data_IF_149012522288
#
_entry.id   IF_149012522288
#
_cell.length_a   1.000
_cell.length_b   1.000
_cell.length_c   1.000
_cell.angle_alpha   90.00
_cell.angle_beta   90.00
_cell.angle_gamma   90.00
#
_symmetry.space_group_name_H-M   'P 1'
#
loop_
_entity.id
_entity.type
_entity.pdbx_description
1 polymer ?
#
# COMPACT_ATOMS: atom_id res chain seq x y z
N UNK A 1 13.06 -5.55 -58.73
CA UNK A 1 13.09 -4.81 -57.15
C UNK A 1 13.58 -5.71 -56.21
N UNK A 2 14.52 -6.54 -55.92
CA UNK A 2 15.39 -7.00 -54.83
C UNK A 2 15.77 -6.54 -53.60
N UNK A 3 14.64 -6.80 -52.72
CA UNK A 3 14.93 -6.71 -51.07
C UNK A 3 15.53 -7.80 -50.65
N UNK A 4 17.21 -6.86 -50.48
CA UNK A 4 17.93 -7.79 -49.65
C UNK A 4 17.66 -8.31 -48.38
N UNK A 5 17.59 -9.50 -47.83
CA UNK A 5 17.21 -10.20 -46.88
C UNK A 5 18.44 -10.01 -45.74
N UNK A 6 18.61 -8.73 -45.19
CA UNK A 6 19.68 -8.61 -44.07
C UNK A 6 19.41 -8.75 -42.44
N UNK A 7 17.96 -8.83 -42.19
CA UNK A 7 17.81 -8.50 -40.76
C UNK A 7 17.85 -9.81 -39.75
N UNK A 8 17.85 -10.91 -40.32
CA UNK A 8 17.90 -12.01 -39.28
C UNK A 8 18.98 -12.58 -39.04
N UNK A 9 20.11 -12.18 -39.33
CA UNK A 9 21.32 -12.44 -38.88
C UNK A 9 22.15 -11.31 -37.46
N UNK A 10 21.75 -10.81 -37.26
CA UNK A 10 22.12 -9.58 -35.99
C UNK A 10 20.95 -10.45 -35.04
N UNK A 11 19.99 -10.86 -34.76
CA UNK A 11 19.21 -11.31 -33.81
C UNK A 11 19.57 -12.36 -33.84
N UNK A 12 19.76 -13.34 -34.38
CA UNK A 12 20.70 -14.41 -33.54
C UNK A 12 21.96 -14.62 -33.03
N UNK A 13 22.79 -13.83 -33.55
CA UNK A 13 24.01 -13.70 -32.64
C UNK A 13 23.87 -12.48 -31.65
N UNK A 14 22.84 -11.75 -31.08
CA UNK A 14 22.39 -11.49 -29.69
C UNK A 14 21.76 -12.40 -28.85
N UNK A 15 21.46 -13.64 -29.64
CA UNK A 15 21.05 -14.69 -28.76
C UNK A 15 22.03 -15.58 -28.40
N UNK A 16 22.82 -15.72 -29.13
CA UNK A 16 24.08 -16.90 -28.99
C UNK A 16 24.89 -16.03 -27.56
N UNK A 17 24.96 -14.59 -27.57
CA UNK A 17 25.57 -14.24 -26.89
C UNK A 17 25.06 -14.52 -25.32
N UNK A 18 23.74 -14.29 -25.29
CA UNK A 18 22.66 -14.60 -23.71
C UNK A 18 23.16 -16.02 -23.49
N UNK A 19 22.68 -17.01 -24.19
CA UNK A 19 23.38 -18.21 -24.16
C UNK A 19 24.97 -18.66 -23.58
N UNK A 20 25.50 -18.13 -24.18
CA UNK A 20 26.91 -17.94 -24.10
C UNK A 20 27.24 -17.44 -22.19
N UNK A 21 26.73 -16.45 -22.38
CA UNK A 21 26.88 -16.28 -20.76
C UNK A 21 26.37 -16.59 -19.54
N UNK A 22 25.01 -16.84 -19.92
CA UNK A 22 24.04 -17.97 -19.50
C UNK A 22 24.56 -19.12 -18.60
N UNK A 23 25.42 -19.58 -19.88
CA UNK A 23 26.04 -21.09 -19.38
C UNK A 23 27.60 -20.84 -18.79
N UNK A 24 28.29 -20.00 -18.76
CA UNK A 24 29.44 -19.54 -18.07
C UNK A 24 29.19 -18.92 -17.29
N UNK A 25 27.85 -18.51 -16.29
CA UNK A 25 28.03 -18.22 -15.12
C UNK A 25 26.88 -19.39 -14.65
N UNK A 26 26.54 -20.32 -14.97
CA UNK A 26 26.13 -21.57 -14.36
C UNK A 26 27.35 -22.09 -14.22
N UNK A 27 28.00 -22.53 -15.50
CA UNK A 27 29.31 -23.56 -14.85
C UNK A 27 30.13 -22.79 -13.79
N UNK A 28 30.31 -21.66 -13.48
CA UNK A 28 31.22 -20.80 -12.02
C UNK A 28 30.32 -20.47 -11.09
N UNK A 29 28.92 -20.88 -10.97
CA UNK A 29 28.23 -20.72 -10.11
C UNK A 29 28.79 -22.75 -9.35
N UNK A 30 28.12 -23.22 -10.20
CA UNK A 30 28.46 -24.70 -10.49
C UNK A 30 29.83 -25.39 -9.77
N UNK A 31 31.10 -24.79 -10.23
CA UNK A 31 31.61 -25.07 -9.71
C UNK A 31 32.48 -24.10 -8.03
N UNK A 32 31.51 -22.97 -7.80
CA UNK A 32 31.82 -22.59 -6.70
C UNK A 32 30.97 -23.21 -5.52
N UNK A 33 29.45 -23.99 -6.13
CA UNK A 33 29.02 -24.85 -5.24
C UNK A 33 30.17 -25.70 -4.74
N UNK A 34 30.60 -26.55 -5.79
CA UNK A 34 31.11 -27.77 -5.50
C UNK A 34 32.40 -28.01 -4.86
N UNK A 35 33.49 -26.59 -5.10
CA UNK A 35 34.73 -26.46 -4.72
C UNK A 35 34.87 -25.88 -3.45
N UNK A 36 33.67 -24.91 -2.97
CA UNK A 36 33.49 -24.14 -1.76
C UNK A 36 32.09 -24.55 -0.93
N UNK A 37 31.34 -24.20 -1.25
CA UNK A 37 29.45 -24.67 -0.55
C UNK A 37 29.47 -25.49 -0.18
N UNK A 38 29.79 -26.48 -0.78
CA UNK A 38 29.90 -28.26 -0.19
C UNK A 38 30.38 -28.21 0.50
N UNK A 39 31.84 -28.36 0.83
CA UNK A 39 33.01 -29.04 1.38
C UNK A 39 32.54 -27.76 3.00
N UNK A 40 32.05 -26.64 2.85
CA UNK A 40 32.23 -25.73 3.90
C UNK A 40 30.47 -26.18 4.57
N UNK A 41 29.55 -26.49 4.02
CA UNK A 41 28.36 -26.88 4.12
C UNK A 41 28.30 -28.24 5.01
N UNK A 42 29.43 -29.48 4.16
CA UNK A 42 29.52 -31.20 4.79
C UNK A 42 30.04 -30.75 6.24
N UNK A 43 31.47 -29.65 6.32
CA UNK A 43 32.15 -29.19 7.39
C UNK A 43 31.36 -28.69 8.17
N UNK A 44 30.20 -28.01 8.33
CA UNK A 44 29.45 -27.14 9.24
C UNK A 44 28.86 -28.02 9.65
N UNK A 45 27.97 -28.98 8.84
CA UNK A 45 27.06 -30.46 9.35
C UNK A 45 27.48 -31.27 10.60
N UNK A 46 28.99 -31.64 9.89
CA UNK A 46 29.56 -32.51 10.77
C UNK A 46 30.15 -32.14 12.62
N UNK A 47 30.80 -30.26 12.42
CA UNK A 47 30.65 -29.75 13.60
C UNK A 47 29.68 -29.90 14.43
N UNK A 48 28.30 -29.13 13.78
CA UNK A 48 27.15 -29.60 14.48
C UNK A 48 26.81 -30.70 15.59
N UNK A 49 26.72 -31.73 14.76
CA UNK A 49 26.55 -33.26 14.83
C UNK A 49 28.03 -33.09 15.97
N UNK A 50 29.01 -32.50 15.96
CA UNK A 50 29.79 -33.52 16.60
C UNK A 50 30.01 -32.41 18.35
N UNK A 51 29.60 -31.35 18.65
CA UNK A 51 29.32 -30.33 19.21
C UNK A 51 28.28 -29.30 18.98
N UNK A 52 27.10 -29.92 19.56
CA UNK A 52 25.93 -28.83 19.67
C UNK A 52 25.77 -27.74 20.17
N UNK A 53 26.36 -28.01 21.68
CA UNK A 53 26.81 -27.07 22.57
C UNK A 53 27.47 -25.66 21.68
N UNK A 54 29.00 -26.17 21.47
CA UNK A 54 29.75 -25.09 21.00
C UNK A 54 29.50 -24.46 19.43
N UNK A 55 28.98 -25.48 18.77
CA UNK A 55 28.22 -24.59 17.14
C UNK A 55 26.90 -23.31 17.67
N UNK A 56 26.15 -24.37 18.77
CA UNK A 56 25.45 -22.87 18.51
C UNK A 56 25.78 -21.33 19.50
N UNK A 57 27.04 -21.31 20.40
CA UNK A 57 27.55 -20.39 20.81
C UNK A 57 28.70 -20.05 19.73
N UNK A 58 29.02 -20.47 18.71
CA UNK A 58 29.84 -20.11 17.71
C UNK A 58 29.34 -19.17 16.83
N UNK A 59 27.78 -19.82 16.50
CA UNK A 59 26.46 -19.87 15.42
C UNK A 59 26.25 -18.27 15.67
N UNK A 60 25.53 -18.22 17.04
CA UNK A 60 24.77 -16.76 17.83
C UNK A 60 26.44 -15.95 17.73
N UNK A 61 27.24 -16.11 18.37
CA UNK A 61 28.57 -15.14 18.19
C UNK A 61 28.63 -14.29 16.49
N UNK A 62 28.53 -15.47 15.29
CA UNK A 62 28.72 -14.90 14.60
C UNK A 62 27.52 -14.41 13.88
N UNK A 63 26.33 -14.38 14.62
CA UNK A 63 25.12 -13.73 14.10
C UNK A 63 25.18 -12.33 14.36
N UNK A 64 25.21 -12.18 15.62
CA UNK A 64 25.48 -11.13 16.46
C UNK A 64 26.54 -10.34 15.63
N UNK A 65 27.67 -10.73 15.28
CA UNK A 65 29.21 -10.05 14.34
C UNK A 65 28.49 -9.47 13.36
N UNK A 66 27.77 -10.64 12.67
CA UNK A 66 27.22 -9.75 11.21
C UNK A 66 26.29 -8.40 11.62
N UNK A 67 25.12 -8.72 12.37
CA UNK A 67 24.38 -7.87 12.74
C UNK A 67 25.16 -6.22 13.35
N UNK A 68 25.96 -6.54 13.86
CA UNK A 68 27.00 -5.57 14.21
C UNK A 68 27.25 -4.82 13.28
N UNK A 69 28.08 -5.46 12.04
CA UNK A 69 28.37 -5.11 10.72
C UNK A 69 27.59 -4.55 10.07
N UNK A 70 26.62 -4.98 9.71
CA UNK A 70 25.45 -4.07 9.07
C UNK A 70 24.79 -3.20 9.59
N UNK A 71 24.98 -3.04 11.24
CA UNK A 71 24.49 -1.80 12.00
C UNK A 71 25.32 -0.69 11.36
N UNK A 72 26.98 -1.18 11.35
CA UNK A 72 28.44 -0.32 11.42
C UNK A 72 27.46 0.17 9.86
N UNK A 73 27.64 -0.84 8.79
CA UNK A 73 27.75 -0.02 7.69
C UNK A 73 26.11 0.42 7.37
N UNK A 74 25.58 0.40 7.71
CA UNK A 74 24.02 1.10 7.91
C UNK A 74 24.83 2.69 8.37
N UNK A 75 25.04 2.58 9.68
CA UNK A 75 25.09 4.30 10.29
C UNK A 75 26.35 4.56 9.59
N UNK A 76 27.11 4.16 8.93
CA UNK A 76 28.52 4.90 8.36
C UNK A 76 27.99 5.11 6.80
N UNK A 77 26.67 4.48 6.33
CA UNK A 77 26.45 5.21 5.03
C UNK A 77 26.05 6.94 5.13
N UNK A 78 27.16 7.53 4.44
CA UNK A 78 26.97 9.11 4.84
C UNK A 78 25.93 9.52 3.78
N UNK A 79 24.43 9.17 3.75
CA UNK A 79 23.71 9.92 3.28
C UNK A 79 22.97 10.78 3.98
N UNK A 80 23.43 11.57 3.69
CA UNK A 80 23.11 13.19 4.11
C UNK A 80 22.02 13.79 3.38
N UNK A 81 20.47 13.28 3.95
CA UNK A 81 19.47 13.89 3.83
C UNK A 81 18.80 14.60 4.68
N UNK A 82 18.95 15.39 5.52
CA UNK A 82 18.87 16.09 6.98
C UNK A 82 17.42 15.73 6.92
N UNK A 83 16.44 16.08 6.80
CA UNK A 83 15.17 16.13 6.54
C UNK A 83 14.04 14.90 7.29
N UNK A 84 13.49 14.04 6.36
CA UNK A 84 12.84 13.61 6.71
C UNK A 84 12.65 12.08 6.43
N UNK A 85 13.65 11.27 6.85
CA UNK A 85 14.15 9.49 6.37
C UNK A 85 14.17 9.60 8.55
N UNK A 86 14.75 10.01 9.10
CA UNK A 86 14.60 9.74 10.48
C UNK A 86 13.37 8.78 11.14
N UNK A 87 12.15 9.88 11.22
CA UNK A 87 11.03 8.54 11.63
C UNK A 87 11.09 7.59 11.02
N UNK A 88 10.75 7.05 9.78
CA UNK A 88 9.78 5.48 9.31
C UNK A 88 11.52 4.51 9.48
N UNK A 89 12.32 5.18 9.14
CA UNK A 89 13.66 3.69 8.68
C UNK A 89 13.76 3.38 10.14
N UNK A 90 13.61 4.41 11.03
CA UNK A 90 14.19 4.49 12.78
C UNK A 90 13.00 2.85 13.14
N UNK A 91 11.91 3.46 13.34
CA UNK A 91 11.00 2.50 13.60
C UNK A 91 10.85 1.24 13.20
N UNK A 92 10.91 0.88 11.84
CA UNK A 92 11.49 -0.39 10.97
C UNK A 92 12.29 -1.07 11.96
N UNK A 93 13.54 -0.48 12.03
CA UNK A 93 14.37 -0.95 13.21
C UNK A 93 15.10 -1.23 14.23
N UNK A 94 13.90 -0.83 14.83
CA UNK A 94 13.42 -0.72 16.14
C UNK A 94 12.66 -2.22 16.62
N UNK A 95 11.49 -2.00 15.37
CA UNK A 95 10.70 -3.22 15.61
C UNK A 95 11.67 -4.72 14.87
N UNK A 96 12.32 -4.64 14.36
CA UNK A 96 13.43 -5.75 13.84
C UNK A 96 14.13 -5.84 15.27
N UNK A 97 14.66 -5.25 15.87
CA UNK A 97 15.55 -5.50 17.07
C UNK A 97 14.48 -6.03 18.14
N UNK A 98 13.93 -5.27 18.67
CA UNK A 98 12.49 -6.00 19.15
C UNK A 98 12.04 -7.83 18.93
N UNK A 99 11.77 -7.66 17.93
CA UNK A 99 11.51 -9.06 17.58
C UNK A 99 12.52 -10.01 17.57
N UNK A 100 13.96 -9.91 17.33
CA UNK A 100 15.13 -10.72 17.23
C UNK A 100 15.16 -10.84 19.34
N UNK A 101 14.99 -9.88 19.62
CA UNK A 101 15.51 -9.69 20.80
C UNK A 101 14.76 -10.90 22.01
N UNK A 102 13.05 -10.56 21.31
CA UNK A 102 12.03 -11.52 21.68
C UNK A 102 12.38 -13.11 21.58
N UNK A 103 13.27 -13.68 20.55
CA UNK A 103 13.51 -15.24 19.67
C UNK A 103 14.29 -15.12 21.04
N UNK A 104 15.13 -14.54 21.31
CA UNK A 104 16.71 -14.86 22.22
C UNK A 104 16.18 -15.80 23.47
N UNK A 105 14.70 -15.47 23.57
CA UNK A 105 14.40 -15.49 25.51
C UNK A 105 14.12 -17.02 25.74
N UNK A 106 14.97 -18.20 25.22
CA UNK A 106 14.85 -19.23 25.94
C UNK A 106 14.61 -20.04 27.51
N UNK A 107 13.41 -19.37 28.10
CA UNK A 107 13.12 -19.63 29.67
C UNK A 107 11.51 -19.82 29.53
N UNK A 108 11.01 -20.71 29.38
CA UNK A 108 9.71 -21.30 29.20
C UNK A 108 8.01 -20.72 29.59
N UNK A 109 8.14 -19.21 30.03
CA UNK A 109 7.32 -18.37 30.41
C UNK A 109 7.73 -17.04 29.80
N UNK A 110 8.58 -16.30 29.67
CA UNK A 110 8.54 -15.11 29.46
C UNK A 110 8.58 -15.22 27.55
N UNK A 111 8.78 -15.95 26.97
CA UNK A 111 8.46 -15.39 25.11
C UNK A 111 6.87 -14.61 25.22
N UNK A 112 5.78 -15.29 26.01
CA UNK A 112 4.83 -14.99 25.88
C UNK A 112 4.56 -13.54 25.85
N UNK A 113 5.03 -13.49 27.40
CA UNK A 113 5.23 -11.58 27.64
C UNK A 113 5.70 -10.75 26.36
N UNK A 114 6.88 -11.02 26.11
CA UNK A 114 7.89 -10.26 24.93
C UNK A 114 7.06 -10.56 23.62
N UNK A 115 6.36 -11.66 23.42
CA UNK A 115 5.63 -11.66 22.15
C UNK A 115 3.86 -10.83 22.40
N UNK A 116 3.66 -10.66 23.22
CA UNK A 116 2.40 -10.03 23.96
C UNK A 116 2.81 -8.43 23.41
N UNK A 117 3.90 -8.28 24.21
CA UNK A 117 4.65 -6.97 24.45
C UNK A 117 5.06 -6.01 22.77
N UNK A 118 5.49 -7.18 21.69
CA UNK A 118 5.95 -6.86 20.37
C UNK A 118 4.46 -7.02 19.49
N UNK A 119 3.79 -7.57 19.93
CA UNK A 119 1.99 -7.56 19.51
C UNK A 119 1.21 -6.25 19.86
N UNK A 120 1.81 -5.90 20.58
CA UNK A 120 1.08 -4.36 21.47
C UNK A 120 1.88 -2.95 21.28
N UNK A 121 3.07 -3.27 20.39
CA UNK A 121 4.07 -2.47 20.00
C UNK A 121 3.62 -2.29 18.61
N UNK A 122 3.77 -3.05 18.23
CA UNK A 122 3.10 -3.18 16.07
C UNK A 122 1.76 -3.12 15.92
N UNK A 123 0.43 -3.06 17.02
CA UNK A 123 -0.44 -2.26 17.15
C UNK A 123 -0.73 -0.62 17.04
N UNK A 124 -0.02 -0.58 18.33
CA UNK A 124 0.22 1.18 18.54
C UNK A 124 0.99 1.53 17.22
N UNK A 125 2.04 1.02 17.15
CA UNK A 125 2.82 1.66 15.50
C UNK A 125 1.90 1.69 14.79
N UNK A 126 0.92 0.48 14.45
CA UNK A 126 -0.44 0.98 13.25
C UNK A 126 -1.29 1.42 13.34
N UNK A 127 -1.49 2.10 14.69
CA UNK A 127 -2.55 2.82 15.22
C UNK A 127 -1.73 3.90 14.68
N UNK A 128 -1.20 4.50 15.02
CA UNK A 128 -0.02 5.74 15.17
C UNK A 128 -0.21 6.25 13.66
N UNK A 129 0.40 5.13 12.80
CA UNK A 129 0.41 5.15 11.41
C UNK A 129 -0.52 5.69 10.64
N UNK A 130 -1.38 4.94 10.75
CA UNK A 130 -3.19 4.92 10.20
C UNK A 130 -3.66 6.86 10.85
N UNK A 131 -3.67 6.99 11.80
CA UNK A 131 -3.77 8.21 12.08
C UNK A 131 -2.87 9.65 11.60
N UNK A 132 -2.11 9.06 11.52
CA UNK A 132 -0.96 9.74 10.68
C UNK A 132 -1.35 10.48 9.10
N UNK A 133 -1.17 8.97 8.29
CA UNK A 133 -1.73 8.85 6.96
C UNK A 133 -3.37 9.97 6.97
N UNK A 134 -4.08 9.00 8.27
CA UNK A 134 -5.57 10.31 8.06
C UNK A 134 -5.52 11.11 8.09
N UNK A 135 -4.79 11.95 8.98
CA UNK A 135 -4.52 13.13 9.54
C UNK A 135 -3.76 13.77 8.54
N UNK A 136 -3.11 13.37 7.74
CA UNK A 136 -2.10 14.18 6.61
C UNK A 136 -3.01 14.49 5.46
N UNK A 137 -3.88 13.16 5.23
CA UNK A 137 -5.25 13.12 3.85
C UNK A 137 -6.12 14.17 4.58
N UNK A 138 -6.44 13.91 5.55
CA UNK A 138 -7.17 15.45 6.23
C UNK A 138 -6.98 17.00 5.65
N UNK A 139 -5.93 16.90 5.99
CA UNK A 139 -4.81 18.43 6.21
C UNK A 139 -4.97 18.65 4.64
N UNK A 140 -4.60 17.68 3.83
CA UNK A 140 -4.43 18.19 2.07
C UNK A 140 -5.71 18.15 1.61
N UNK A 141 -6.47 17.71 2.34
CA UNK A 141 -8.36 17.85 1.67
C UNK A 141 -8.58 19.06 1.93
N UNK A 142 -8.31 19.35 3.53
CA UNK A 142 -8.28 20.77 3.67
C UNK A 142 -7.86 21.95 3.09
N UNK A 143 -6.96 21.90 2.86
CA UNK A 143 -5.85 23.00 1.47
C UNK A 143 -6.74 22.96 0.57
N UNK A 144 -7.08 21.62 -0.45
CA UNK A 144 -7.81 21.73 -1.36
C UNK A 144 -8.91 22.73 -1.48
N UNK A 145 -10.03 22.59 -0.35
CA UNK A 145 -11.02 23.22 -0.32
C UNK A 145 -10.77 24.77 -0.35
N UNK A 146 -9.68 25.11 1.27
CA UNK A 146 -9.28 26.49 1.17
C UNK A 146 -8.58 26.79 -0.36
N UNK A 147 -8.07 26.00 -0.83
CA UNK A 147 -7.64 26.85 -1.87
C UNK A 147 -8.43 27.39 -3.38
N UNK A 148 -9.55 26.57 -3.08
CA UNK A 148 -11.18 26.81 -3.94
C UNK A 148 -12.06 28.32 -4.20
N UNK A 149 -12.51 28.14 -2.47
CA UNK A 149 -13.42 28.39 -1.99
C UNK A 149 -12.61 29.66 -0.49
N UNK A 150 -11.66 29.98 -1.08
CA UNK A 150 -11.04 30.38 0.44
C UNK A 150 -11.61 30.31 1.87
N UNK A 151 -10.59 30.77 2.88
CA UNK A 151 -10.11 29.39 4.44
C UNK A 151 -11.80 29.71 4.43
N UNK A 152 -12.41 30.90 4.45
CA UNK A 152 -13.90 30.66 5.93
C UNK A 152 -14.90 29.46 5.02
N UNK A 153 -15.07 29.59 3.64
CA UNK A 153 -15.72 28.94 2.96
C UNK A 153 -15.58 27.78 3.13
N UNK A 154 -14.40 27.30 2.68
CA UNK A 154 -13.35 25.96 2.93
C UNK A 154 -13.99 25.52 3.92
N UNK A 155 -13.61 25.76 5.62
CA UNK A 155 -13.78 25.15 6.35
C UNK A 155 -14.79 24.71 6.60
N UNK A 156 -16.10 25.46 6.57
CA UNK A 156 -17.71 25.42 6.81
C UNK A 156 -17.77 24.19 5.96
N UNK A 157 -17.83 24.41 4.60
CA UNK A 157 -18.00 22.81 3.52
C UNK A 157 -17.49 21.52 4.16
N UNK A 158 -16.18 21.88 4.43
CA UNK A 158 -15.38 20.46 5.22
C UNK A 158 -16.22 20.01 6.05
N UNK A 159 -16.62 21.02 7.33
CA UNK A 159 -17.24 20.80 8.42
C UNK A 159 -18.35 19.92 8.73
N UNK A 160 -19.18 20.46 7.50
CA UNK A 160 -20.54 20.01 7.04
C UNK A 160 -20.21 18.41 6.17
N UNK A 161 -19.49 18.27 5.45
CA UNK A 161 -18.81 16.84 4.51
C UNK A 161 -18.54 15.95 5.83
N UNK A 162 -17.56 15.99 6.40
CA UNK A 162 -17.18 15.67 7.67
C UNK A 162 -18.30 15.09 8.36
N UNK A 163 -19.21 16.01 8.73
CA UNK A 163 -20.03 15.60 9.81
C UNK A 163 -21.37 14.26 9.24
N UNK A 164 -21.71 14.94 7.89
CA UNK A 164 -22.02 13.63 6.96
C UNK A 164 -21.23 12.13 6.96
N UNK A 165 -20.15 12.47 6.98
CA UNK A 165 -19.34 11.28 6.21
C UNK A 165 -19.60 10.15 7.49
N UNK A 166 -18.54 11.15 8.94
CA UNK A 166 -18.99 10.39 10.21
C UNK A 166 -20.09 10.12 11.04
N UNK A 167 -21.48 11.24 10.72
CA UNK A 167 -22.75 10.25 11.06
C UNK A 167 -23.01 9.57 10.57
N UNK A 168 -23.03 8.39 10.30
CA UNK A 168 -23.87 7.24 9.07
C UNK A 168 -25.47 7.70 9.30
N UNK A 169 -25.73 8.22 8.32
CA UNK A 169 -27.24 8.57 7.60
C UNK A 169 -28.41 8.34 8.75
N UNK A 170 -28.10 6.48 9.21
CA UNK A 170 -29.00 5.91 10.85
C UNK A 170 -29.80 7.05 11.33
N UNK A 171 -28.72 8.24 11.91
CA UNK A 171 -29.58 9.05 12.75
C UNK A 171 -30.03 10.20 11.95
N UNK A 172 -30.42 10.49 10.62
CA UNK A 172 -31.20 11.06 10.17
C UNK A 172 -32.27 10.54 10.12
N UNK A 173 -33.34 11.51 10.89
CA UNK A 173 -34.62 10.81 11.45
C UNK A 173 -35.31 10.69 9.92
N UNK A 174 -36.30 10.04 9.43
CA UNK A 174 -36.53 9.61 8.57
C UNK A 174 -37.18 10.59 8.06
N UNK A 175 -36.90 11.85 7.61
CA UNK A 175 -37.65 13.35 7.17
C UNK A 175 -39.23 12.16 6.79
N UNK A 176 -40.19 12.75 8.11
CA UNK A 176 -41.28 11.96 7.68
C UNK A 176 -41.79 13.01 6.22
N UNK A 177 -41.93 12.34 5.24
CA UNK A 177 -43.00 12.28 4.35
C UNK A 177 -44.04 12.68 4.89
N UNK A 178 -44.66 13.58 5.44
CA UNK A 178 -45.92 14.36 6.17
C UNK A 178 -46.17 14.53 4.80
N UNK A 179 -46.60 13.24 4.50
CA UNK A 179 -47.98 13.31 3.44
C UNK A 179 -48.41 14.53 3.37
N UNK A 180 -48.00 15.12 2.46
CA UNK A 180 -48.73 16.42 1.43
C UNK A 180 -49.77 15.96 1.60
N UNK A 181 -51.00 15.94 2.61
CA UNK A 181 -52.12 15.97 2.10
C UNK A 181 -52.43 16.98 1.55
N UNK A 182 -52.87 16.67 -0.22
CA UNK A 182 -52.89 17.61 -1.24
C UNK A 182 -54.52 18.53 -0.34
N UNK A 183 -54.25 19.91 -0.36
CA UNK A 183 -55.26 20.54 -0.62
C UNK A 183 -56.40 20.03 -1.15
N UNK A 184 -57.29 19.57 -1.58
CA UNK A 184 -58.50 19.75 -2.24
C UNK A 184 -58.67 20.35 -3.09
N UNK A 185 -58.53 20.92 -4.43
CA UNK A 185 -59.41 21.98 -5.03
C UNK A 185 -60.65 22.54 -4.73
N UNK A 186 -60.51 23.25 -4.10
CA UNK A 186 -62.44 24.20 -3.47
C UNK A 186 -62.66 25.24 -4.61
N UNK A 187 -63.47 24.37 -5.49
CA UNK A 187 -63.83 24.76 -7.04
C UNK A 187 -64.84 26.51 -6.04
N UNK A 188 -64.64 27.16 -6.14
CA UNK A 188 -65.56 28.46 -6.43
C UNK A 188 -65.06 29.66 -5.83
N UNK A 189 -65.48 30.70 -7.50
CA UNK A 189 -64.79 31.97 -7.29
C UNK A 189 -66.28 32.83 -6.83
N UNK A 190 -66.23 34.12 -6.62
CA UNK A 190 -66.12 34.79 -8.21
C UNK A 190 -65.24 36.21 -7.47
N UNK A 191 -64.25 36.86 -8.26
CA UNK A 191 -64.37 38.42 -9.22
C UNK A 191 -64.17 39.33 -7.62
N UNK A 192 -62.76 40.30 -7.25
CA UNK A 192 -63.19 41.46 -7.84
C UNK A 192 -61.04 42.20 -8.58
N UNK A 193 -61.39 42.89 -9.59
CA UNK A 193 -60.79 44.35 -9.66
C UNK A 193 -59.09 43.80 -9.42
N UNK A 194 -58.71 43.84 -10.39
CA UNK A 194 -57.51 45.59 -11.16
C UNK A 194 -56.81 46.45 -10.00
N UNK A 195 -56.25 46.99 -10.69
CA UNK A 195 -54.92 48.00 -10.18
C UNK A 195 -53.67 47.43 -10.13
N UNK A 196 -52.96 47.27 -10.81
CA UNK A 196 -51.87 48.20 -11.83
C UNK A 196 -50.60 48.52 -11.37
N UNK A 197 -49.92 48.33 -12.49
CA UNK A 197 -48.35 48.69 -12.69
C UNK A 197 -47.28 47.74 -11.57
N UNK A 198 -46.29 47.22 -12.26
CA UNK A 198 -44.96 47.64 -12.47
C UNK A 198 -44.40 46.96 -13.17
N UNK A 199 -43.68 47.00 -14.32
CA UNK A 199 -42.58 45.99 -15.29
C UNK A 199 -41.94 45.89 -15.10
N UNK A 200 -40.92 45.03 -14.25
CA UNK A 200 -39.53 45.20 -13.87
C UNK A 200 -39.16 44.32 -14.93
N UNK A 201 -38.02 44.51 -16.24
CA UNK A 201 -37.52 43.51 -16.46
C UNK A 201 -36.24 42.53 -16.39
N UNK A 202 -36.32 41.31 -15.37
CA UNK A 202 -35.04 40.28 -15.21
C UNK A 202 -34.88 39.84 -16.25
N UNK A 203 -33.75 40.88 -16.42
CA UNK A 203 -32.98 40.47 -17.31
C UNK A 203 -32.18 38.56 -17.26
N UNK A 204 -32.23 37.40 -18.55
CA UNK A 204 -32.26 36.25 -18.47
C UNK A 204 -30.71 36.72 -17.73
N UNK A 205 -30.77 34.93 -16.81
CA UNK A 205 -29.42 34.13 -16.75
C UNK A 205 -29.36 33.21 -16.70
N UNK A 206 -29.51 32.62 -17.98
CA UNK A 206 -30.10 31.01 -18.60
C UNK A 206 -28.26 30.75 -19.05
N UNK A 207 -28.34 29.24 -18.47
CA UNK A 207 -26.68 28.79 -18.87
C UNK A 207 -25.55 28.76 -18.40
N UNK A 208 -24.90 27.75 -17.70
CA UNK A 208 -24.71 26.76 -18.09
C UNK A 208 -24.36 25.44 -17.49
N UNK A 209 -25.21 24.60 -17.67
CA UNK A 209 -25.20 23.43 -16.91
C UNK A 209 -24.15 22.34 -17.89
N UNK A 210 -23.26 22.40 -17.69
CA UNK A 210 -22.25 21.81 -18.48
C UNK A 210 -21.95 20.22 -17.71
N UNK A 211 -22.51 19.60 -18.64
CA UNK A 211 -21.35 18.11 -18.97
C UNK A 211 -21.42 17.39 -17.39
N UNK A 212 -22.63 16.56 -17.75
CA UNK A 212 -22.67 15.18 -16.69
C UNK A 212 -21.32 13.90 -17.67
N UNK A 213 -20.44 14.35 -17.10
CA UNK A 213 -19.51 12.83 -17.53
C UNK A 213 -19.36 11.67 -16.86
N UNK A 214 -20.52 11.15 -17.16
CA UNK A 214 -20.88 9.89 -16.93
C UNK A 214 -20.05 8.62 -17.07
N UNK A 215 -18.58 8.64 -16.19
CA UNK A 215 -17.55 7.76 -17.36
C UNK A 215 -18.50 6.36 -16.47
N UNK A 216 -18.98 5.65 -17.53
CA UNK A 216 -19.31 4.78 -17.14
C UNK A 216 -18.14 3.61 -18.41
N UNK A 217 -17.14 4.01 -16.82
CA UNK A 217 -15.58 3.16 -17.10
C UNK A 217 -15.48 1.49 -16.18
N UNK A 218 -16.54 0.39 -16.60
CA UNK A 218 -16.33 -0.53 -16.40
C UNK A 218 -15.55 -1.19 -17.06
N UNK A 219 -14.04 -1.48 -17.06
CA UNK A 219 -12.94 -1.90 -17.88
C UNK A 219 -12.89 -3.39 -17.27
N UNK A 220 -13.91 -4.04 -17.04
CA UNK A 220 -13.75 -6.40 -17.07
C UNK A 220 -11.97 -6.20 -17.38
N UNK A 221 -11.27 -6.82 -16.14
CA UNK A 221 -10.28 -6.87 -16.24
C UNK A 221 -10.36 -8.24 -16.11
N UNK A 222 -10.34 -8.51 -17.60
CA UNK A 222 -10.56 -10.26 -17.53
C UNK A 222 -9.54 -11.16 -17.22
N UNK A 223 -9.48 -11.41 -15.94
CA UNK A 223 -8.46 -12.30 -15.33
C UNK A 223 -8.40 -13.65 -15.76
N UNK A 224 -7.33 -13.59 -16.79
CA UNK A 224 -7.17 -14.77 -17.60
C UNK A 224 -7.16 -16.02 -16.43
N UNK A 225 -8.04 -17.13 -17.23
CA UNK A 225 -7.73 -18.11 -16.00
C UNK A 225 -6.64 -19.17 -16.14
N UNK A 226 -5.91 -19.39 -14.47
CA UNK A 226 -4.73 -19.96 -14.28
C UNK A 226 -4.96 -21.23 -15.41
N UNK A 227 -3.69 -21.43 -15.79
CA UNK A 227 -3.23 -22.51 -16.73
C UNK A 227 -3.42 -23.89 -15.58
N UNK A 228 -4.30 -24.85 -16.19
CA UNK A 228 -4.76 -26.29 -15.35
C UNK A 228 -3.24 -26.63 -15.81
N UNK A 229 -2.14 -26.68 -14.75
CA UNK A 229 -1.10 -27.97 -14.73
C UNK A 229 -1.45 -28.97 -14.19
N UNK A 230 -1.46 -29.51 -15.65
CA UNK A 230 -1.89 -31.12 -15.43
C UNK A 230 -0.67 -31.99 -14.36
N UNK A 231 -1.44 -32.26 -13.82
CA UNK A 231 -1.03 -33.32 -12.75
C UNK A 231 -0.59 -34.77 -13.50
N UNK A 232 1.12 -34.43 -13.82
CA UNK A 232 1.54 -35.74 -14.36
C UNK A 232 2.33 -36.70 -13.05
N UNK A 233 1.60 -37.39 -13.26
CA UNK A 233 1.73 -38.81 -12.66
C UNK A 233 3.74 -38.97 -12.17
N UNK A 234 3.20 -38.82 -10.96
CA UNK A 234 5.17 -39.39 -10.76
C UNK A 234 4.73 -41.18 -9.82
N UNK A 235 4.76 -41.41 -10.83
CA UNK A 235 4.54 -43.31 -10.34
C UNK A 235 5.70 -43.16 -11.11
N UNK A 236 6.24 -44.58 -10.29
CA UNK A 236 7.97 -44.95 -10.74
C UNK A 236 8.76 -43.99 -9.52
N UNK A 237 9.67 -44.42 -9.25
CA UNK A 237 9.98 -46.01 -7.82
C UNK A 237 10.07 -46.29 -6.86
#
# INVERSE_FOLDING_TARGET
MDSKPIRKTEDDNLTSYFDKSATTVRDTLQRLENDVTRPVVENLLNAFRQHPIRSHATSSLLHRLFIIRLYYLHMRSPHRSTSDCYGNRGVVWHVYTALYASVELKSNELPGILFLGTLFLLFGVSLFLTTAILGVYLLVRLALLTYDAGPRAGVVQWAHESRKQLLPSRFQPAESHSAEAQPEPKRGGPSHEEVGAENIPVEGFTGSRVGGLAGNGAVGADLGSPPTVAKRELEKE
#
